data_IF_757352456535
#
_entry.id   IF_757352456535
#
_cell.length_a   1.000
_cell.length_b   1.000
_cell.length_c   1.000
_cell.angle_alpha   90.00
_cell.angle_beta   90.00
_cell.angle_gamma   90.00
#
_symmetry.space_group_name_H-M   'P 1'
#
loop_
_entity.id
_entity.type
_entity.pdbx_description
1 polymer ?
#
# COMPACT_ATOMS: atom_id res chain seq x y z
N UNK A 1 -9.93 -17.86 4.72
CA UNK A 1 -9.18 -16.77 4.73
C UNK A 1 -10.19 -15.87 4.49
N UNK A 2 -10.43 -14.58 5.57
CA UNK A 2 -11.79 -13.65 5.46
C UNK A 2 -11.25 -12.53 4.61
N UNK A 3 -11.97 -12.60 3.31
CA UNK A 3 -11.67 -11.38 2.87
C UNK A 3 -11.83 -9.89 3.68
N UNK A 4 -10.90 -9.90 4.68
CA UNK A 4 -10.82 -8.41 5.39
C UNK A 4 -10.76 -6.89 4.40
N UNK A 5 -12.00 -6.69 3.81
CA UNK A 5 -11.99 -5.37 3.06
C UNK A 5 -11.99 -4.36 4.40
N UNK A 6 -10.12 -4.10 3.63
CA UNK A 6 -9.80 -2.88 4.36
C UNK A 6 -10.59 -1.48 4.06
N UNK A 7 -10.65 -0.64 4.96
CA UNK A 7 -11.59 0.39 4.36
C UNK A 7 -10.98 1.50 5.34
N UNK A 8 -10.99 2.44 4.97
CA UNK A 8 -10.25 3.81 5.24
C UNK A 8 -11.99 4.98 5.72
N UNK A 9 -11.85 5.87 6.40
CA UNK A 9 -12.54 7.21 6.31
C UNK A 9 -12.03 7.97 5.89
N UNK A 10 -12.01 8.66 4.94
CA UNK A 10 -12.56 9.94 4.44
C UNK A 10 -13.66 11.24 4.38
N UNK A 11 -13.36 12.35 5.17
CA UNK A 11 -13.89 13.04 4.94
C UNK A 11 -13.52 14.52 3.81
N UNK A 12 -14.96 14.96 3.44
CA UNK A 12 -14.57 15.46 1.81
C UNK A 12 -15.74 17.30 2.05
N UNK A 13 -14.82 18.31 2.02
CA UNK A 13 -15.72 18.96 2.30
C UNK A 13 -16.25 20.00 0.86
N UNK A 14 -17.71 19.96 1.10
CA UNK A 14 -18.53 20.52 -0.67
C UNK A 14 -19.05 21.65 -0.08
N UNK A 15 -19.38 22.35 -0.89
CA UNK A 15 -20.09 23.83 -0.75
C UNK A 15 -21.62 23.22 -1.12
N UNK A 16 -22.52 24.26 -0.68
CA UNK A 16 -23.71 23.63 -0.35
C UNK A 16 -24.35 23.62 -1.54
N UNK A 17 -23.98 24.10 -2.61
CA UNK A 17 -24.66 24.19 -4.33
C UNK A 17 -24.83 22.64 -4.44
N UNK A 18 -23.59 21.84 -4.45
CA UNK A 18 -23.16 20.56 -5.03
C UNK A 18 -23.86 19.79 -4.12
N UNK A 19 -23.78 19.93 -2.30
CA UNK A 19 -24.58 19.25 -1.04
C UNK A 19 -26.06 18.91 -1.66
N UNK A 20 -26.83 20.46 -1.90
CA UNK A 20 -28.49 20.27 -2.49
C UNK A 20 -28.68 19.65 -3.90
N UNK A 21 -27.36 19.81 -4.95
CA UNK A 21 -27.56 18.24 -5.68
C UNK A 21 -27.86 17.54 -5.73
N UNK A 22 -27.07 17.08 -5.13
CA UNK A 22 -26.30 15.54 -4.45
C UNK A 22 -27.66 15.41 -3.95
N UNK A 23 -28.15 15.86 -3.08
CA UNK A 23 -29.63 15.77 -2.45
C UNK A 23 -30.95 15.86 -3.14
N UNK A 24 -31.21 16.69 -4.28
CA UNK A 24 -32.08 16.32 -5.22
C UNK A 24 -32.29 15.32 -6.26
N UNK A 25 -30.88 14.27 -6.49
CA UNK A 25 -30.37 13.37 -6.95
C UNK A 25 -31.06 11.99 -6.48
N UNK A 26 -30.59 12.14 -4.95
CA UNK A 26 -30.96 11.39 -3.97
C UNK A 26 -32.66 11.33 -3.75
N UNK A 27 -33.27 12.64 -3.20
CA UNK A 27 -34.56 12.20 -3.26
C UNK A 27 -35.74 12.11 -4.82
N UNK A 28 -35.34 12.06 -5.51
CA UNK A 28 -35.52 12.05 -6.74
C UNK A 28 -35.10 10.14 -7.83
N UNK A 29 -34.14 9.51 -6.12
CA UNK A 29 -34.29 7.70 -6.78
C UNK A 29 -33.12 7.88 -7.67
N UNK A 30 -32.20 8.69 -8.04
CA UNK A 30 -31.46 8.31 -8.82
C UNK A 30 -30.09 7.52 -8.04
N UNK A 31 -30.19 7.77 -6.95
CA UNK A 31 -29.16 7.34 -5.57
C UNK A 31 -29.69 7.27 -4.21
N UNK A 32 -29.30 5.98 -4.07
CA UNK A 32 -30.02 5.25 -1.98
C UNK A 32 -29.49 6.55 -1.29
N UNK A 33 -28.68 7.11 -1.48
CA UNK A 33 -27.90 7.95 -0.13
C UNK A 33 -26.60 9.26 -0.73
N UNK A 34 -26.34 10.08 -0.25
CA UNK A 34 -25.24 10.84 -0.27
C UNK A 34 -23.81 10.04 -0.80
N UNK A 35 -23.81 9.17 -0.12
CA UNK A 35 -22.53 7.79 0.03
C UNK A 35 -22.60 6.83 -1.01
N UNK A 36 -23.50 7.11 -1.98
CA UNK A 36 -23.78 6.03 -2.86
C UNK A 36 -23.32 7.07 -4.38
N UNK A 37 -24.00 8.07 -3.75
CA UNK A 37 -23.60 9.02 -5.23
C UNK A 37 -21.81 9.38 -5.06
N UNK A 38 -21.62 9.52 -3.79
CA UNK A 38 -19.58 9.87 -3.78
C UNK A 38 -18.94 8.83 -4.58
N UNK A 39 -19.64 7.56 -3.45
CA UNK A 39 -18.93 5.99 -4.06
C UNK A 39 -18.68 5.99 -5.57
N UNK A 40 -19.98 6.26 -6.30
CA UNK A 40 -20.20 5.86 -7.62
C UNK A 40 -19.33 6.77 -8.53
N UNK A 41 -19.68 7.90 -8.08
CA UNK A 41 -18.73 9.34 -8.36
C UNK A 41 -17.05 9.46 -8.62
N UNK A 42 -16.26 8.44 -7.48
CA UNK A 42 -15.00 8.03 -7.19
C UNK A 42 -14.70 6.90 -8.07
N UNK A 43 -15.65 6.01 -8.28
CA UNK A 43 -15.46 4.86 -9.26
C UNK A 43 -15.32 5.23 -11.03
N UNK A 44 -16.16 6.25 -11.06
CA UNK A 44 -16.17 6.89 -12.31
C UNK A 44 -14.95 7.42 -12.90
N UNK A 45 -14.49 8.22 -11.84
CA UNK A 45 -13.47 9.38 -11.97
C UNK A 45 -12.28 8.42 -12.37
N UNK A 46 -11.99 7.37 -11.18
CA UNK A 46 -11.13 6.57 -11.15
C UNK A 46 -11.24 5.31 -12.57
N UNK A 47 -12.56 5.21 -13.11
CA UNK A 47 -12.14 4.10 -14.46
C UNK A 47 -11.63 5.30 -15.49
N UNK A 48 -11.98 6.36 -15.72
CA UNK A 48 -11.18 7.45 -16.56
C UNK A 48 -9.82 7.37 -16.50
N UNK A 49 -9.49 7.48 -15.44
CA UNK A 49 -7.77 7.03 -15.33
C UNK A 49 -7.14 6.11 -15.31
N UNK A 50 -7.87 5.04 -15.28
CA UNK A 50 -7.72 3.53 -15.66
C UNK A 50 -6.26 3.59 -16.02
N UNK A 51 -5.90 3.80 -17.69
CA UNK A 51 -4.90 3.55 -18.18
C UNK A 51 -3.80 4.70 -17.63
N UNK A 52 -3.84 5.21 -16.81
CA UNK A 52 -2.54 6.44 -16.66
C UNK A 52 -2.15 5.43 -15.24
N UNK A 53 -2.98 5.01 -14.30
CA UNK A 53 -2.67 4.17 -13.09
C UNK A 53 -2.34 2.96 -13.80
N UNK A 54 -2.17 2.36 -14.75
CA UNK A 54 -1.99 0.95 -15.36
C UNK A 54 -0.48 1.57 -15.79
N UNK A 55 -0.28 2.52 -16.17
CA UNK A 55 0.87 2.85 -16.80
C UNK A 55 2.05 3.33 -15.63
N UNK A 56 1.50 3.90 -14.35
CA UNK A 56 2.19 4.62 -13.43
C UNK A 56 3.07 2.96 -12.78
N UNK A 57 1.51 2.03 -12.28
CA UNK A 57 2.10 0.88 -11.82
C UNK A 57 3.23 0.14 -12.61
N UNK A 58 3.24 -0.48 -14.59
CA UNK A 58 3.89 -0.92 -14.67
C UNK A 58 5.15 -0.26 -14.95
N UNK A 59 5.38 0.99 -14.70
CA UNK A 59 6.87 1.64 -14.85
C UNK A 59 7.80 1.55 -13.49
N UNK A 60 6.24 1.43 -12.37
CA UNK A 60 7.43 0.99 -11.16
C UNK A 60 7.44 -0.51 -10.79
N UNK A 61 6.87 -0.87 -11.50
CA UNK A 61 7.11 -2.65 -11.28
C UNK A 61 7.95 -2.96 -12.34
N UNK A 62 8.43 -2.55 -13.08
CA UNK A 62 9.70 -2.34 -13.93
C UNK A 62 10.96 -1.88 -13.25
N UNK A 63 10.57 -1.34 -12.23
CA UNK A 63 11.85 -0.97 -11.61
C UNK A 63 12.09 -2.35 -10.38
N UNK A 64 11.21 -3.00 -9.99
CA UNK A 64 10.82 -3.97 -8.92
C UNK A 64 10.99 -5.35 -9.79
N UNK A 65 11.80 -6.04 -10.17
CA UNK A 65 11.97 -7.63 -11.09
C UNK A 65 11.55 -8.46 -10.30
N UNK A 66 10.13 -8.85 -10.30
CA UNK A 66 9.76 -10.31 -10.48
C UNK A 66 10.01 -11.38 -11.23
N UNK A 67 10.86 -12.30 -10.27
CA UNK A 67 11.73 -13.78 -11.12
C UNK A 67 10.16 -14.95 -10.46
N UNK A 68 9.59 -15.53 -11.19
CA UNK A 68 8.91 -16.59 -10.88
C UNK A 68 8.19 -16.45 -9.25
N UNK A 69 7.66 -15.57 -8.90
CA UNK A 69 6.81 -15.50 -7.35
C UNK A 69 7.53 -15.20 -6.29
N UNK A 70 8.98 -15.14 -6.53
CA UNK A 70 10.15 -14.59 -5.47
C UNK A 70 10.48 -13.13 -5.58
N UNK A 71 10.76 -12.09 -4.60
CA UNK A 71 10.72 -10.66 -4.40
C UNK A 71 12.20 -10.74 -5.45
N UNK A 72 12.41 -10.37 -7.04
CA UNK A 72 13.39 -10.14 -7.42
C UNK A 72 13.88 -9.05 -7.11
N UNK A 73 14.85 -8.29 -6.00
CA UNK A 73 15.46 -7.21 -5.66
C UNK A 73 16.20 -6.68 -6.91
N UNK A 74 16.57 -5.65 -7.34
CA UNK A 74 17.22 -5.20 -8.06
C UNK A 74 18.66 -4.36 -7.46
N UNK A 75 19.12 -5.39 -6.97
CA UNK A 75 20.49 -4.89 -6.15
C UNK A 75 21.82 -4.13 -7.33
N UNK A 76 21.49 -3.16 -6.47
CA UNK A 76 22.73 -2.30 -6.72
C UNK A 76 24.31 -2.63 -6.04
N UNK A 77 24.96 -3.59 -6.89
CA UNK A 77 26.85 -3.92 -5.64
C UNK A 77 27.50 -2.26 -5.89
N UNK A 78 27.59 -2.01 -4.89
CA UNK A 78 28.66 -0.93 -4.20
C UNK A 78 29.42 -1.08 -3.01
N UNK A 79 30.24 -2.32 -3.49
CA UNK A 79 31.25 -2.56 -2.25
C UNK A 79 31.09 -3.52 -0.73
N UNK A 80 31.50 -3.82 0.02
CA UNK A 80 31.50 -4.44 0.62
C UNK A 80 29.88 -4.36 2.14
N UNK A 81 29.09 -2.89 1.90
CA UNK A 81 27.85 -2.47 2.62
C UNK A 81 26.62 -3.90 2.20
N UNK A 82 26.16 -4.04 3.30
CA UNK A 82 25.18 -4.25 3.04
C UNK A 82 24.27 -4.17 2.06
N UNK A 83 23.80 -4.99 0.79
CA UNK A 83 22.91 -5.16 -0.03
C UNK A 83 21.74 -4.13 0.11
N UNK A 84 21.15 -3.07 -0.10
CA UNK A 84 19.54 -2.35 0.09
C UNK A 84 19.24 -3.07 -1.51
N UNK A 85 17.54 -3.37 -1.27
CA UNK A 85 16.59 -3.74 -2.49
C UNK A 85 15.34 -2.63 -2.18
N UNK A 86 14.91 -1.89 -3.21
CA UNK A 86 13.59 -1.35 -3.09
C UNK A 86 12.81 -2.25 -3.58
N UNK A 87 11.80 -2.29 -2.47
CA UNK A 87 10.63 -3.23 -2.89
C UNK A 87 9.50 -2.16 -2.90
N UNK A 88 8.84 -2.12 -3.92
CA UNK A 88 7.56 -1.11 -4.29
C UNK A 88 6.02 -2.01 -4.66
N UNK A 89 5.20 -1.71 -4.26
CA UNK A 89 3.79 -2.42 -4.36
C UNK A 89 2.48 -1.18 -4.18
N UNK A 90 1.89 -2.01 -5.31
CA UNK A 90 0.18 -1.11 -5.49
C UNK A 90 -0.80 -2.34 -4.93
N UNK A 91 -1.71 -1.60 -3.73
CA UNK A 91 -2.74 -2.35 -3.57
C UNK A 91 -2.65 -3.13 -2.02
N UNK A 92 -2.66 -4.40 -2.03
CA UNK A 92 -2.02 -5.25 -0.51
C UNK A 92 -0.49 -6.17 -1.00
N UNK A 93 0.14 -5.58 0.15
CA UNK A 93 1.66 -6.83 0.39
C UNK A 93 1.66 -6.86 1.71
N UNK A 94 1.75 -7.63 1.22
CA UNK A 94 2.64 -8.95 2.92
C UNK A 94 4.41 -9.12 3.15
N UNK A 95 4.26 -9.20 4.20
CA UNK A 95 5.95 -9.15 4.90
C UNK A 95 5.95 -10.47 5.72
N UNK A 96 6.15 -11.94 5.79
CA UNK A 96 6.33 -12.65 6.16
C UNK A 96 7.56 -13.21 6.89
N UNK A 97 7.41 -13.59 8.38
CA UNK A 97 8.75 -14.19 8.84
C UNK A 97 9.90 -14.61 7.56
N UNK A 98 9.29 -15.83 7.07
CA UNK A 98 10.33 -16.59 6.54
C UNK A 98 11.09 -15.58 5.29
N UNK A 99 10.30 -14.78 4.38
CA UNK A 99 11.26 -13.66 3.93
C UNK A 99 12.45 -12.90 4.38
N UNK A 100 12.38 -12.52 5.75
CA UNK A 100 12.89 -11.66 6.55
C UNK A 100 13.95 -12.74 7.41
N UNK A 101 13.89 -14.02 7.58
CA UNK A 101 15.14 -14.70 7.71
C UNK A 101 15.96 -14.89 6.28
N UNK A 102 15.07 -15.30 5.50
CA UNK A 102 16.32 -15.34 4.03
C UNK A 102 16.72 -14.08 3.94
N UNK A 103 16.19 -12.84 3.85
CA UNK A 103 17.23 -11.38 3.61
C UNK A 103 17.94 -11.21 4.60
N UNK A 104 17.66 -11.60 5.77
CA UNK A 104 18.92 -11.40 6.62
C UNK A 104 20.06 -12.81 6.53
N UNK A 105 19.71 -13.90 6.14
CA UNK A 105 21.04 -14.90 5.88
C UNK A 105 21.80 -14.24 4.62
N UNK A 106 21.24 -13.68 3.74
CA UNK A 106 21.57 -13.35 2.81
C UNK A 106 22.47 -11.71 2.80
N UNK A 107 22.23 -11.62 4.29
CA UNK A 107 23.21 -10.44 4.28
C UNK A 107 22.22 -8.63 3.88
N UNK A 108 20.78 -8.91 3.29
CA UNK A 108 20.44 -8.05 2.65
C UNK A 108 19.60 -6.78 3.24
N UNK A 109 18.76 -6.00 3.12
CA UNK A 109 18.45 -4.61 3.57
C UNK A 109 17.26 -4.60 2.96
N UNK A 110 15.81 -4.40 2.97
CA UNK A 110 14.74 -3.87 2.57
C UNK A 110 14.22 -2.48 2.51
N UNK A 111 14.23 -1.99 1.79
CA UNK A 111 13.15 -0.77 1.73
C UNK A 111 12.24 -0.79 1.41
N UNK A 112 10.90 -0.49 1.77
CA UNK A 112 9.65 -0.42 1.55
C UNK A 112 8.90 0.91 0.88
N UNK A 113 8.24 0.65 -0.53
CA UNK A 113 7.38 1.77 -0.90
C UNK A 113 5.95 1.48 -1.18
N UNK A 114 5.38 2.15 -1.05
CA UNK A 114 4.35 2.09 -1.77
C UNK A 114 2.93 2.34 -1.55
N UNK A 115 1.80 1.88 -2.00
CA UNK A 115 0.24 2.52 -2.09
C UNK A 115 -0.54 1.48 -1.57
N UNK A 116 -1.53 1.37 -0.55
CA UNK A 116 -2.16 1.25 -0.44
C UNK A 116 -2.51 0.27 0.94
N UNK A 117 -2.29 -1.16 1.09
CA UNK A 117 -2.03 -1.70 2.64
C UNK A 117 -0.80 -2.47 2.80
N UNK A 118 0.32 -2.26 3.97
CA UNK A 118 1.04 -3.62 4.17
C UNK A 118 0.63 -4.34 5.62
N UNK A 119 0.89 -4.97 5.40
CA UNK A 119 0.88 -6.15 6.37
C UNK A 119 1.84 -6.66 6.81
N UNK A 120 2.35 -6.55 7.82
CA UNK A 120 3.30 -7.22 8.73
C UNK A 120 3.00 -8.79 9.22
N UNK A 121 2.85 -9.56 9.20
CA UNK A 121 2.97 -10.76 10.25
C UNK A 121 3.53 -10.91 11.50
N UNK A 122 2.48 -11.09 12.65
CA UNK A 122 2.74 -11.10 13.62
C UNK A 122 3.38 -12.10 14.30
N UNK A 123 4.11 -12.81 13.40
CA UNK A 123 4.74 -13.96 13.62
C UNK A 123 6.77 -13.34 13.33
N UNK A 124 6.33 -11.93 12.79
CA UNK A 124 7.67 -11.22 12.33
C UNK A 124 8.19 -11.27 13.74
N UNK A 125 9.33 -11.16 14.10
CA UNK A 125 10.42 -11.02 14.84
C UNK A 125 10.83 -9.08 14.82
N UNK A 126 10.64 -8.41 15.99
CA UNK A 126 10.94 -6.87 16.09
C UNK A 126 12.36 -6.94 15.41
N UNK A 127 13.34 -7.87 16.21
CA UNK A 127 14.55 -7.43 16.13
C UNK A 127 15.03 -8.01 14.54
N UNK A 128 14.31 -8.78 13.90
CA UNK A 128 14.64 -9.67 12.90
C UNK A 128 14.49 -8.49 11.86
N UNK A 129 13.16 -7.92 11.93
CA UNK A 129 12.69 -6.77 11.28
C UNK A 129 13.32 -5.35 11.00
N UNK A 130 13.76 -5.31 11.95
CA UNK A 130 14.38 -4.11 12.53
C UNK A 130 16.37 -4.03 11.79
N UNK A 131 16.53 -5.57 11.59
CA UNK A 131 17.82 -5.37 11.30
C UNK A 131 17.99 -5.46 9.43
N UNK A 132 16.30 -5.90 8.66
CA UNK A 132 16.61 -6.64 7.49
C UNK A 132 15.77 -5.31 6.98
N UNK A 133 14.70 -4.46 7.57
CA UNK A 133 14.05 -3.48 6.72
C UNK A 133 14.47 -2.34 7.47
N UNK A 134 15.19 -1.37 6.41
CA UNK A 134 15.75 -0.08 6.42
C UNK A 134 14.75 0.99 6.70
N UNK A 135 13.76 1.23 5.64
CA UNK A 135 12.69 1.86 6.08
C UNK A 135 11.17 1.79 5.08
N UNK A 136 10.52 1.93 6.11
CA UNK A 136 9.02 1.85 5.26
C UNK A 136 7.96 3.00 4.55
N UNK A 137 7.66 3.48 3.73
CA UNK A 137 7.53 4.38 3.15
C UNK A 137 6.00 3.84 3.09
N UNK A 138 4.99 3.88 3.00
CA UNK A 138 3.40 3.16 2.69
C UNK A 138 2.36 4.53 2.53
N UNK A 139 1.99 5.11 1.40
CA UNK A 139 0.99 5.97 1.98
C UNK A 139 -0.83 4.74 1.77
N UNK A 140 -1.10 5.05 2.79
CA UNK A 140 -2.36 4.09 3.21
C UNK A 140 -2.05 3.49 4.46
N UNK A 141 -2.45 2.00 4.89
CA UNK A 141 -2.58 1.54 5.94
C UNK A 141 -1.11 0.57 6.13
N UNK A 142 -0.83 0.44 7.42
CA UNK A 142 0.64 -0.72 7.22
C UNK A 142 -0.35 -1.26 8.99
N UNK A 143 -0.38 -2.79 9.24
CA UNK A 143 -0.93 -3.51 10.13
C UNK A 143 0.34 -3.92 10.54
N UNK A 144 0.67 -4.06 11.59
CA UNK A 144 1.97 -3.95 12.05
C UNK A 144 1.70 -4.14 14.18
N UNK A 145 2.85 -5.00 14.63
CA UNK A 145 2.64 -4.43 15.82
C UNK A 145 3.08 -2.99 16.23
N UNK A 146 2.53 -2.69 17.48
CA UNK A 146 3.02 -1.56 17.80
C UNK A 146 4.25 -0.66 17.91
N UNK A 147 5.43 -1.57 18.28
CA UNK A 147 6.86 -1.24 18.14
C UNK A 147 6.99 -1.30 16.96
N UNK A 148 6.90 -1.80 15.92
CA UNK A 148 7.27 -1.47 14.50
C UNK A 148 6.60 -0.04 14.04
N UNK A 149 5.44 0.31 14.60
CA UNK A 149 4.90 1.73 13.98
C UNK A 149 5.72 2.25 15.05
N UNK A 150 6.44 2.14 16.10
CA UNK A 150 6.96 3.12 16.83
C UNK A 150 8.26 3.34 16.13
N UNK A 151 9.20 2.67 15.47
CA UNK A 151 10.30 2.66 15.20
C UNK A 151 10.73 2.99 13.62
N UNK A 152 9.38 2.98 12.56
CA UNK A 152 9.42 3.55 11.58
C UNK A 152 8.45 4.92 11.46
N UNK A 153 8.04 5.28 12.63
CA UNK A 153 7.03 6.44 12.64
C UNK A 153 5.73 6.56 11.88
N UNK A 154 5.28 5.06 11.90
CA UNK A 154 3.76 5.02 11.44
C UNK A 154 2.67 5.46 12.01
N UNK A 155 1.92 5.86 11.13
CA UNK A 155 0.57 6.34 11.63
C UNK A 155 -0.75 5.16 12.03
#
# INVERSE_FOLDING_TARGET
MGNETYSEKVSVNMNSATLASIDLLVDNGYYSNRSDFINQAVRDALQGHRSDIDRIVEKNEKMATYDDGKLSMSVRRIGSEPRVGDHWFFGVSGITRRELEQLHEEGEKLRLKGYGVLVIDKDCDEELLFATVESIRVKGKVHCADGVKKHYGLK
#
